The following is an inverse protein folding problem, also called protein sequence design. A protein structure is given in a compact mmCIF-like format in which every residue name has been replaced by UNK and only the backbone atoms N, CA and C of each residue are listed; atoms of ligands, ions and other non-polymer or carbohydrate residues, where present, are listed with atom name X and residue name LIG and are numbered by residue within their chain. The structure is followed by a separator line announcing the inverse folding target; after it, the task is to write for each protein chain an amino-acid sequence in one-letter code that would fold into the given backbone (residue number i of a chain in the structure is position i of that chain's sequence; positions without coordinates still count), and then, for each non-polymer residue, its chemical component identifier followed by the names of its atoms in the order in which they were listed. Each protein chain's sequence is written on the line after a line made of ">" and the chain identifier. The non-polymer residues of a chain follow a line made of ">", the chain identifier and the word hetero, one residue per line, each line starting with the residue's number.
data_IF_970467350146
#
_entry.id   IF_970467350146
#
_cell.length_a   1.000
_cell.length_b   1.000
_cell.length_c   1.000
_cell.angle_alpha   90.00
_cell.angle_beta   90.00
_cell.angle_gamma   90.00
#
_symmetry.space_group_name_H-M   'P 1'
#
loop_
_entity.id
_entity.type
_entity.pdbx_description
1 polymer ?
#
# COMPACT_ATOMS: atom_id res chain seq x y z
N UNK A 1 19.73 -53.45 31.71
CA UNK A 1 20.20 -52.54 30.99
C UNK A 1 20.12 -52.68 29.38
N UNK A 2 19.10 -51.79 28.97
CA UNK A 2 18.81 -51.59 27.61
C UNK A 2 17.87 -50.62 27.21
N UNK A 3 18.32 -49.47 27.09
CA UNK A 3 17.24 -48.10 26.88
C UNK A 3 17.06 -48.38 25.63
N UNK A 4 15.91 -48.79 24.83
CA UNK A 4 16.20 -48.25 23.53
C UNK A 4 14.70 -47.31 22.97
N UNK A 5 14.70 -45.82 22.41
CA UNK A 5 14.13 -44.60 22.06
C UNK A 5 12.88 -44.96 21.47
N UNK A 6 12.07 -45.03 21.39
CA UNK A 6 10.63 -44.95 20.34
C UNK A 6 11.35 -43.90 18.91
N UNK A 7 10.32 -44.13 17.78
CA UNK A 7 10.51 -43.59 16.59
C UNK A 7 9.80 -41.92 16.98
N UNK A 8 10.38 -41.23 16.67
CA UNK A 8 10.14 -39.41 16.26
C UNK A 8 8.91 -39.34 15.46
N UNK A 9 7.77 -39.24 15.62
CA UNK A 9 6.85 -38.33 14.70
C UNK A 9 7.00 -37.73 14.33
N UNK A 10 7.85 -37.04 13.04
CA UNK A 10 8.13 -35.93 12.44
C UNK A 10 6.61 -35.11 12.27
N UNK A 11 5.82 -35.00 12.56
CA UNK A 11 4.51 -34.43 11.92
C UNK A 11 5.19 -33.23 11.25
N UNK A 12 5.00 -33.39 10.10
CA UNK A 12 5.57 -32.45 8.86
C UNK A 12 4.04 -31.28 8.54
N UNK A 13 3.50 -30.17 9.80
CA UNK A 13 3.03 -29.38 9.22
C UNK A 13 3.31 -28.37 8.11
N UNK A 14 3.02 -29.32 6.77
CA UNK A 14 3.40 -28.31 5.65
C UNK A 14 2.01 -26.82 5.61
N UNK A 15 2.71 -25.54 6.19
CA UNK A 15 1.60 -24.79 6.48
C UNK A 15 1.67 -24.56 4.61
N UNK A 16 0.29 -24.75 4.10
CA UNK A 16 0.09 -24.28 2.25
C UNK A 16 -0.19 -22.74 2.23
N UNK A 17 0.63 -21.95 2.76
CA UNK A 17 0.54 -20.75 2.08
C UNK A 17 0.58 -20.11 0.43
N UNK A 18 0.54 -21.25 -0.37
CA UNK A 18 0.52 -21.19 -1.71
C UNK A 18 -0.93 -21.33 -2.42
N UNK A 19 -1.65 -21.25 -1.85
CA UNK A 19 -3.24 -21.89 -2.24
C UNK A 19 -4.67 -21.09 -2.28
N UNK A 20 -4.29 -19.21 -1.62
CA UNK A 20 -5.14 -18.41 -0.71
C UNK A 20 -5.05 -17.77 -1.53
N UNK A 21 -4.24 -17.42 -2.62
CA UNK A 21 -3.99 -16.05 -3.29
C UNK A 21 -5.28 -15.84 -4.19
N UNK A 22 -5.89 -17.04 -5.08
CA UNK A 22 -6.59 -17.23 -5.85
C UNK A 22 -7.90 -16.61 -5.50
N UNK A 23 -8.36 -17.37 -4.29
CA UNK A 23 -10.23 -17.20 -4.54
C UNK A 23 -9.97 -15.66 -3.83
N UNK A 24 -9.41 -15.31 -3.48
CA UNK A 24 -9.50 -13.99 -2.75
C UNK A 24 -9.16 -12.53 -3.92
N UNK A 25 -8.79 -12.78 -5.56
CA UNK A 25 -8.99 -12.30 -6.28
C UNK A 25 -10.52 -12.19 -7.16
N UNK A 26 -11.29 -13.26 -7.25
CA UNK A 26 -11.88 -13.47 -7.95
C UNK A 26 -13.64 -12.64 -7.49
N UNK A 27 -13.84 -12.48 -6.19
CA UNK A 27 -14.99 -11.48 -5.68
C UNK A 27 -15.30 -10.21 -5.52
N UNK A 28 -15.34 -9.73 -6.61
CA UNK A 28 -16.26 -8.47 -6.81
C UNK A 28 -15.57 -7.54 -8.33
N UNK A 29 -16.00 -8.57 -9.52
CA UNK A 29 -15.79 -7.25 -10.19
C UNK A 29 -17.51 -6.64 -10.50
N UNK A 30 -16.44 -5.17 -10.13
CA UNK A 30 -17.55 -4.24 -10.25
C UNK A 30 -17.65 -3.83 -11.87
N UNK A 31 -19.47 -4.12 -12.00
CA UNK A 31 -19.88 -3.92 -13.65
C UNK A 31 -19.87 -3.02 -13.89
N UNK A 32 -19.08 -2.32 -14.91
CA UNK A 32 -19.29 -1.08 -15.59
C UNK A 32 -18.20 -0.01 -15.65
N UNK A 33 -17.11 -0.21 -15.65
CA UNK A 33 -15.88 0.18 -15.67
C UNK A 33 -15.22 -0.32 -16.93
N UNK A 34 -15.09 0.62 -18.25
CA UNK A 34 -14.57 0.15 -18.87
C UNK A 34 -12.72 0.41 -18.69
N UNK A 35 -11.89 -0.34 -18.75
CA UNK A 35 -10.47 -0.31 -18.35
C UNK A 35 -9.71 0.64 -19.07
N UNK A 36 -8.87 1.67 -19.25
CA UNK A 36 -7.95 2.63 -19.57
C UNK A 36 -6.62 2.29 -19.21
N UNK A 37 -6.23 1.91 -20.09
CA UNK A 37 -4.37 2.15 -20.26
C UNK A 37 -4.09 2.25 -21.30
N UNK A 38 -4.21 1.62 -22.98
CA UNK A 38 -4.06 2.83 -24.16
C UNK A 38 -5.07 3.54 -23.91
N UNK A 39 -4.66 4.83 -24.23
CA UNK A 39 -5.51 6.33 -23.77
C UNK A 39 -5.61 6.60 -23.20
N UNK A 40 -5.26 6.42 -21.80
CA UNK A 40 -4.83 7.35 -20.64
C UNK A 40 -4.18 8.88 -21.27
N UNK A 41 -3.30 8.82 -21.06
CA UNK A 41 -2.55 10.03 -21.63
C UNK A 41 -3.47 10.95 -22.48
N UNK A 42 -4.71 10.86 -23.29
CA UNK A 42 -5.62 11.13 -24.25
C UNK A 42 -6.61 11.68 -23.12
N UNK A 43 -7.42 10.80 -22.29
CA UNK A 43 -8.17 11.03 -21.24
C UNK A 43 -7.70 12.29 -20.50
N UNK A 44 -6.85 11.81 -19.82
CA UNK A 44 -6.25 13.00 -18.63
C UNK A 44 -5.53 14.68 -19.56
N UNK A 45 -5.19 14.40 -20.66
CA UNK A 45 -5.21 15.64 -21.33
C UNK A 45 -5.92 16.50 -21.66
N UNK A 46 -7.50 15.44 -21.84
CA UNK A 46 -9.14 16.53 -22.14
C UNK A 46 -8.84 17.13 -20.95
N UNK A 47 -9.01 16.52 -19.71
CA UNK A 47 -9.33 17.40 -18.03
C UNK A 47 -8.15 18.60 -18.11
N UNK A 48 -6.90 18.00 -18.64
CA UNK A 48 -5.46 18.90 -17.74
C UNK A 48 -6.54 20.21 -18.96
N UNK A 49 -6.40 20.36 -20.20
CA UNK A 49 -6.87 21.86 -21.07
C UNK A 49 -8.46 22.11 -20.53
N UNK A 50 -8.46 21.51 -20.16
CA UNK A 50 -10.11 22.34 -19.58
C UNK A 50 -10.01 22.83 -18.07
N UNK A 51 -9.12 21.64 -17.26
CA UNK A 51 -8.55 22.75 -15.85
C UNK A 51 -7.71 23.76 -15.97
N UNK A 52 -6.84 24.30 -17.48
CA UNK A 52 -6.17 25.47 -17.57
C UNK A 52 -7.44 26.33 -18.24
N UNK A 53 -8.09 25.70 -19.09
CA UNK A 53 -9.25 26.92 -19.83
C UNK A 53 -10.00 27.38 -18.61
N UNK A 54 -10.51 26.99 -17.11
CA UNK A 54 -10.94 27.41 -15.80
C UNK A 54 -9.99 28.32 -15.44
N UNK A 55 -8.32 28.06 -15.65
CA UNK A 55 -7.72 29.01 -14.94
C UNK A 55 -7.04 28.40 -13.67
N UNK A 56 -7.23 26.63 -13.57
CA UNK A 56 -7.33 25.97 -12.31
C UNK A 56 -5.62 25.18 -12.91
N UNK A 57 -4.27 26.08 -12.62
CA UNK A 57 -3.27 25.84 -13.48
C UNK A 57 -2.48 24.51 -12.00
N UNK A 58 -2.95 24.53 -11.37
CA UNK A 58 -2.42 23.76 -9.94
C UNK A 58 -2.96 22.52 -10.17
N UNK A 59 -4.18 22.12 -10.33
CA UNK A 59 -5.33 20.46 -11.29
C UNK A 59 -4.72 20.28 -12.19
N UNK A 60 -4.10 20.93 -13.27
CA UNK A 60 -3.75 21.00 -14.41
C UNK A 60 -2.84 20.12 -14.02
N UNK A 61 -1.54 20.98 -13.45
CA UNK A 61 0.16 20.11 -13.26
C UNK A 61 -0.47 19.06 -12.32
N UNK A 62 -1.56 19.18 -11.38
CA UNK A 62 -1.02 17.82 -10.18
C UNK A 62 -1.80 16.56 -11.14
N UNK A 63 -2.42 16.81 -12.28
CA UNK A 63 -3.17 15.37 -12.91
C UNK A 63 -1.80 15.23 -14.15
N UNK A 64 -1.24 16.29 -14.85
CA UNK A 64 -0.05 16.12 -15.83
C UNK A 64 0.96 15.23 -15.38
N UNK A 65 1.46 15.79 -13.67
CA UNK A 65 2.18 15.01 -13.16
C UNK A 65 2.40 13.42 -12.19
N UNK A 66 0.61 13.32 -12.61
CA UNK A 66 0.63 11.57 -11.93
C UNK A 66 1.04 10.70 -12.26
N UNK A 67 1.37 10.63 -13.30
CA UNK A 67 1.99 9.14 -13.83
C UNK A 67 3.08 9.25 -13.21
N UNK A 68 3.66 7.68 -12.59
CA UNK A 68 5.03 7.56 -12.13
C UNK A 68 6.29 7.47 -13.06
N UNK A 69 7.81 8.01 -12.55
CA UNK A 69 8.38 8.02 -13.53
C UNK A 69 8.87 6.63 -14.22
N UNK A 70 8.75 5.18 -13.50
CA UNK A 70 8.97 4.34 -14.48
C UNK A 70 7.76 3.91 -15.44
N UNK A 71 6.69 4.85 -15.48
CA UNK A 71 5.47 4.48 -16.48
C UNK A 71 5.96 5.40 -17.47
N UNK A 72 6.89 6.82 -17.81
CA UNK A 72 7.34 6.96 -19.19
C UNK A 72 8.66 6.88 -19.36
N UNK A 73 9.19 5.73 -18.83
CA UNK A 73 10.48 5.04 -19.66
C UNK A 73 11.71 4.54 -18.33
N UNK A 74 11.98 3.76 -18.56
CA UNK A 74 13.49 3.29 -17.66
C UNK A 74 13.93 4.04 -16.70
N UNK A 75 14.22 3.78 -15.67
CA UNK A 75 14.43 4.32 -14.58
C UNK A 75 15.61 3.76 -13.90
N UNK A 76 16.40 4.82 -13.15
CA UNK A 76 17.67 4.09 -12.64
C UNK A 76 17.68 4.18 -11.10
N UNK A 77 16.23 4.66 -10.91
CA UNK A 77 15.80 4.77 -9.06
C UNK A 77 14.41 3.43 -8.62
N UNK A 78 14.96 3.05 -7.60
CA UNK A 78 13.46 2.27 -6.80
C UNK A 78 12.43 3.03 -6.49
N UNK A 79 11.03 3.24 -7.14
CA UNK A 79 9.77 3.75 -7.18
C UNK A 79 9.25 3.29 -5.75
N UNK A 80 8.96 4.11 -4.63
CA UNK A 80 8.17 3.68 -3.69
C UNK A 80 7.23 4.25 -4.03
N UNK A 81 5.62 3.71 -4.19
CA UNK A 81 4.23 4.28 -4.66
C UNK A 81 3.86 5.00 -2.80
N UNK A 82 3.62 5.70 -2.58
CA UNK A 82 2.71 6.35 -1.07
C UNK A 82 1.21 5.68 -1.26
N UNK A 83 0.65 4.60 -0.51
CA UNK A 83 -0.59 4.42 -1.09
C UNK A 83 -1.74 4.99 0.29
N UNK A 84 -2.47 6.04 -0.39
CA UNK A 84 -3.49 7.10 0.54
C UNK A 84 -4.17 5.88 1.32
N UNK A 85 -5.11 6.23 2.43
CA UNK A 85 -5.71 5.14 3.17
C UNK A 85 -7.56 6.00 2.54
N UNK A 86 -7.67 6.76 1.95
CA UNK A 86 -8.59 7.07 1.06
C UNK A 86 -8.22 8.14 0.09
N UNK A 87 -9.10 8.16 -0.79
CA UNK A 87 -8.62 9.14 -1.85
C UNK A 87 -9.55 10.52 -1.59
N UNK A 88 -8.78 11.63 -1.16
CA UNK A 88 -9.81 13.09 -0.86
C UNK A 88 -9.21 13.67 -2.10
N UNK A 89 -10.21 14.53 -2.18
CA UNK A 89 -10.23 16.01 -2.75
C UNK A 89 -9.29 16.87 -2.12
N UNK A 90 -8.56 17.61 -3.11
CA UNK A 90 -7.44 18.75 -2.66
C UNK A 90 -8.21 19.50 -1.84
N UNK A 91 -7.60 19.84 -0.29
CA UNK A 91 -8.30 21.43 0.17
C UNK A 91 -8.08 22.45 -0.62
N UNK A 92 -7.13 22.90 -1.38
CA UNK A 92 -7.12 23.47 -2.19
C UNK A 92 -7.88 24.04 -3.63
N UNK A 93 -8.58 23.09 -3.93
CA UNK A 93 -9.09 22.60 -5.13
C UNK A 93 -10.38 23.82 -5.20
N UNK A 94 -10.89 24.33 -6.04
CA UNK A 94 -12.07 25.54 -5.93
C UNK A 94 -13.05 24.62 -5.98
N UNK A 95 -14.41 25.24 -5.86
CA UNK A 95 -15.88 24.62 -6.10
C UNK A 95 -15.93 24.46 -7.52
N UNK A 96 -15.69 25.33 -8.40
CA UNK A 96 -15.37 25.75 -9.66
C UNK A 96 -15.12 24.32 -10.43
N UNK A 97 -14.15 23.94 -10.05
CA UNK A 97 -13.06 22.91 -10.77
C UNK A 97 -13.35 21.38 -10.22
N UNK A 98 -14.81 21.20 -9.29
CA UNK A 98 -14.75 20.27 -8.80
C UNK A 98 -15.20 18.87 -9.66
N UNK A 99 -15.92 19.31 -10.83
CA UNK A 99 -16.10 18.17 -11.56
C UNK A 99 -15.06 17.66 -12.41
N UNK A 100 -14.17 18.56 -12.37
CA UNK A 100 -12.49 18.05 -12.87
C UNK A 100 -12.22 16.95 -12.47
N UNK A 101 -11.70 17.57 -10.98
CA UNK A 101 -11.35 16.11 -10.11
C UNK A 101 -12.54 15.29 -9.71
N UNK A 102 -14.01 15.03 -10.34
CA UNK A 102 -14.79 13.91 -10.12
C UNK A 102 -14.25 13.11 -10.86
N UNK A 103 -14.22 13.66 -12.69
CA UNK A 103 -13.88 12.83 -13.52
C UNK A 103 -12.21 12.37 -13.91
N UNK A 104 -11.83 13.10 -12.71
CA UNK A 104 -10.03 12.36 -13.08
C UNK A 104 -10.23 11.27 -12.02
N UNK A 105 -10.55 11.46 -11.06
CA UNK A 105 -11.06 10.18 -9.95
C UNK A 105 -11.90 9.19 -10.48
N UNK A 106 -12.53 9.10 -11.49
CA UNK A 106 -13.14 8.12 -12.50
C UNK A 106 -12.13 6.93 -13.09
N UNK A 107 -11.46 8.16 -13.66
CA UNK A 107 -10.40 7.97 -14.87
C UNK A 107 -9.19 7.25 -13.94
N UNK A 108 -9.22 7.40 -12.65
CA UNK A 108 -7.55 6.55 -12.17
C UNK A 108 -8.53 4.93 -11.65
N UNK A 109 -10.16 4.79 -11.23
CA UNK A 109 -10.64 3.82 -11.02
C UNK A 109 -10.64 3.11 -12.11
N UNK A 110 -10.85 3.49 -13.39
CA UNK A 110 -10.49 2.76 -14.80
C UNK A 110 -9.24 2.28 -14.63
N UNK A 111 -8.40 3.41 -14.74
CA UNK A 111 -7.00 2.53 -14.65
C UNK A 111 -6.25 1.97 -13.54
N UNK A 112 -6.63 1.53 -12.40
CA UNK A 112 -6.40 0.65 -11.43
C UNK A 112 -7.53 -0.74 -12.14
N UNK A 113 -8.40 -0.42 -12.79
CA UNK A 113 -9.17 -1.69 -13.02
C UNK A 113 -8.19 -2.28 -14.55
N UNK A 114 -7.66 -1.12 -14.73
CA UNK A 114 -6.63 -1.86 -16.09
C UNK A 114 -5.09 -2.52 -15.54
N UNK A 115 -4.88 -2.01 -14.15
CA UNK A 115 -3.23 -2.25 -13.72
C UNK A 115 -3.67 -3.95 -13.00
N UNK A 116 -5.20 -3.95 -12.05
CA UNK A 116 -5.47 -5.33 -11.68
C UNK A 116 -6.30 -6.21 -12.80
N UNK A 117 -6.04 -6.21 -13.76
CA UNK A 117 -6.39 -6.94 -15.08
C UNK A 117 -4.90 -8.06 -15.12
N UNK A 118 -4.03 -6.43 -15.71
CA UNK A 118 -2.72 -6.76 -15.78
C UNK A 118 -2.03 -7.43 -14.72
N UNK A 119 -2.61 -7.35 -13.83
CA UNK A 119 -2.05 -8.10 -12.41
C UNK A 119 -2.16 -9.40 -12.38
N UNK A 120 -3.53 -9.89 -12.94
CA UNK A 120 -4.07 -11.30 -12.63
C UNK A 120 -2.92 -11.76 -13.68
N UNK A 121 -3.39 -11.81 -14.82
CA UNK A 121 -2.29 -12.22 -16.36
C UNK A 121 -0.86 -12.50 -16.18
N UNK A 122 -0.47 -11.76 -15.57
CA UNK A 122 0.87 -11.68 -14.98
C UNK A 122 1.14 -13.32 -13.96
N UNK A 123 0.10 -12.64 -12.74
CA UNK A 123 0.53 -14.21 -12.11
C UNK A 123 0.11 -15.17 -12.70
N UNK A 124 -0.70 -15.42 -13.47
CA UNK A 124 -0.82 -16.53 -14.35
C UNK A 124 -0.19 -17.31 -15.00
N UNK A 125 0.90 -16.44 -15.96
CA UNK A 125 1.97 -16.35 -16.90
C UNK A 125 3.14 -16.93 -15.51
N UNK A 126 3.44 -16.30 -14.62
CA UNK A 126 4.10 -16.42 -13.40
C UNK A 126 3.66 -18.82 -12.88
N UNK A 127 1.91 -18.78 -13.18
CA UNK A 127 2.11 -20.26 -12.61
C UNK A 127 2.36 -21.31 -13.69
N UNK A 128 2.89 -21.06 -14.92
CA UNK A 128 2.83 -21.71 -16.04
C UNK A 128 4.30 -21.93 -16.56
N UNK A 129 5.09 -21.15 -15.59
CA UNK A 129 7.22 -21.20 -15.51
C UNK A 129 7.20 -22.35 -14.57
N UNK A 130 8.12 -23.75 -14.48
CA UNK A 130 8.62 -24.42 -13.93
C UNK A 130 9.30 -24.02 -12.71
N UNK A 131 9.72 -24.53 -11.75
CA UNK A 131 9.88 -23.74 -10.63
C UNK A 131 11.32 -23.69 -10.69
N UNK A 132 12.34 -24.47 -11.85
CA UNK A 132 13.48 -24.78 -11.41
C UNK A 132 14.42 -23.69 -12.56
N UNK A 133 13.71 -23.03 -13.40
CA UNK A 133 14.04 -21.73 -13.99
C UNK A 133 14.32 -20.56 -12.87
N UNK A 134 15.28 -19.99 -12.02
CA UNK A 134 15.86 -19.83 -10.63
C UNK A 134 14.73 -18.49 -11.18
N UNK A 135 14.29 -17.96 -10.18
CA UNK A 135 13.65 -16.58 -9.62
C UNK A 135 13.61 -15.44 -10.40
N UNK A 136 12.74 -15.34 -11.39
CA UNK A 136 13.02 -14.12 -12.41
C UNK A 136 11.27 -14.01 -12.90
N UNK A 137 10.52 -13.77 -11.48
CA UNK A 137 9.05 -12.82 -12.20
C UNK A 137 8.66 -12.45 -10.92
N UNK A 138 8.31 -12.59 -9.96
CA UNK A 138 7.43 -12.31 -9.04
C UNK A 138 7.12 -10.35 -8.74
N UNK A 139 7.92 -9.65 -8.76
CA UNK A 139 8.35 -8.12 -8.66
C UNK A 139 7.26 -7.63 -9.69
N UNK A 140 6.78 -8.22 -10.96
CA UNK A 140 6.03 -7.13 -11.95
C UNK A 140 4.56 -7.01 -11.32
N UNK A 141 4.12 -8.44 -10.85
CA UNK A 141 2.32 -8.07 -10.39
C UNK A 141 2.84 -7.60 -9.30
N UNK A 142 3.62 -7.71 -7.89
CA UNK A 142 3.23 -6.54 -7.11
C UNK A 142 3.34 -5.46 -7.67
N UNK A 143 3.83 -4.95 -8.39
CA UNK A 143 4.25 -3.53 -9.06
C UNK A 143 2.73 -3.00 -9.15
N UNK A 144 2.38 -3.90 -9.96
CA UNK A 144 1.10 -3.51 -10.67
C UNK A 144 -0.20 -3.31 -9.52
N UNK A 145 -0.15 -4.92 -8.69
CA UNK A 145 -0.90 -4.51 -7.53
C UNK A 145 -0.83 -2.93 -6.70
N UNK A 146 0.56 -2.42 -6.81
CA UNK A 146 0.51 -1.52 -5.58
C UNK A 146 0.18 -0.33 -5.92
N UNK A 147 0.32 -0.22 -8.06
CA UNK A 147 -0.24 0.63 -8.62
C UNK A 147 -2.01 0.79 -8.72
N UNK A 148 -2.38 -0.36 -8.73
CA UNK A 148 -4.00 -0.17 -8.39
C UNK A 148 -4.54 0.43 -6.83
N UNK A 149 -3.91 0.05 -5.90
CA UNK A 149 -3.78 1.00 -4.72
C UNK A 149 -3.39 1.86 -4.77
N UNK A 150 -2.98 2.96 -5.77
CA UNK A 150 -2.50 4.08 -5.66
C UNK A 150 -3.41 5.03 -6.22
N UNK A 151 -4.16 3.82 -7.52
CA UNK A 151 -5.09 4.50 -8.42
C UNK A 151 -6.83 4.42 -7.70
N UNK A 152 -6.82 3.33 -6.89
CA UNK A 152 -7.82 3.20 -6.40
C UNK A 152 -7.55 2.95 -4.64
N UNK A 153 -7.35 3.43 -3.79
CA UNK A 153 -6.94 3.45 -2.66
C UNK A 153 -8.00 2.29 -1.51
N UNK A 154 -8.94 1.81 -1.96
CA UNK A 154 -10.15 1.12 -1.43
C UNK A 154 -10.15 -0.22 -2.07
N UNK A 155 -9.55 -0.43 -3.25
CA UNK A 155 -9.75 -1.68 -4.18
C UNK A 155 -9.60 -2.83 -3.28
N UNK A 156 -10.46 -3.70 -2.79
CA UNK A 156 -10.33 -4.87 -1.79
C UNK A 156 -9.61 -5.93 -2.37
N UNK A 157 -9.72 -6.21 -3.36
CA UNK A 157 -9.12 -7.39 -4.25
C UNK A 157 -7.87 -7.43 -4.04
N UNK A 158 -7.07 -6.09 -4.39
CA UNK A 158 -5.85 -5.55 -4.79
C UNK A 158 -5.15 -5.43 -3.37
N UNK A 159 -5.75 -4.84 -1.96
CA UNK A 159 -5.42 -5.01 -0.46
C UNK A 159 -5.02 -6.45 -0.53
N UNK A 160 -6.10 -7.42 -0.11
CA UNK A 160 -6.22 -8.57 -0.21
C UNK A 160 -5.04 -9.45 -0.39
N UNK A 161 -4.83 -9.25 -1.75
CA UNK A 161 -3.73 -10.04 -2.37
C UNK A 161 -2.36 -9.43 -2.23
N UNK A 162 -2.14 -7.98 -1.88
CA UNK A 162 -0.96 -7.57 -1.03
C UNK A 162 -1.00 -7.56 0.07
N UNK A 163 -1.66 -9.06 1.21
CA UNK A 163 -1.92 -9.42 2.10
C UNK A 163 -2.06 -8.54 3.34
N UNK A 164 -2.86 -7.12 3.14
CA UNK A 164 -3.41 -6.45 3.91
C UNK A 164 -5.01 -7.15 4.45
N UNK A 165 -5.66 -7.09 5.66
CA UNK A 165 -6.46 -7.62 6.37
C UNK A 165 -7.40 -5.81 6.54
N UNK A 166 -8.95 -6.43 7.00
CA UNK A 166 -9.55 -5.29 7.13
C UNK A 166 -9.45 -5.37 8.89
N UNK A 167 -9.27 -4.36 9.20
CA UNK A 167 -9.79 -4.13 10.40
C UNK A 167 -10.39 -2.68 11.04
N UNK A 168 -11.56 -3.19 11.81
CA UNK A 168 -12.88 -1.99 11.59
C UNK A 168 -13.19 -2.04 10.19
N UNK A 169 -13.02 -0.52 10.33
CA UNK A 169 -13.36 0.36 9.22
C UNK A 169 -11.98 0.95 8.00
N UNK A 170 -10.93 -0.36 8.44
CA UNK A 170 -9.46 0.42 7.73
C UNK A 170 -8.61 -1.00 7.21
N UNK A 171 -8.35 -1.02 6.05
CA UNK A 171 -7.14 -1.88 5.82
C UNK A 171 -5.88 -1.59 6.00
N UNK A 172 -5.28 -2.51 6.75
CA UNK A 172 -3.83 -2.34 7.88
C UNK A 172 -3.23 -3.78 8.01
N UNK A 173 -2.32 -3.85 7.77
CA UNK A 173 -1.03 -4.69 7.85
C UNK A 173 -1.29 -5.66 8.34
N UNK A 174 -1.62 -7.01 8.32
CA UNK A 174 -1.78 -7.97 9.95
C UNK A 174 -0.78 -7.75 11.07
N UNK A 175 0.31 -7.66 11.10
CA UNK A 175 1.10 -7.19 12.42
C UNK A 175 0.57 -5.72 13.07
N UNK A 176 0.03 -5.14 12.43
CA UNK A 176 -0.79 -3.56 12.52
C UNK A 176 -2.36 -4.21 13.25
N UNK A 177 -3.08 -4.84 12.54
CA UNK A 177 -3.94 -5.29 12.92
C UNK A 177 -4.34 -6.34 14.61
N UNK A 178 -2.93 -6.80 14.84
CA UNK A 178 -2.70 -7.61 15.63
C UNK A 178 -2.49 -6.97 17.23
N UNK A 179 -1.63 -5.42 16.68
CA UNK A 179 -1.58 -4.85 17.41
C UNK A 179 -2.89 -3.54 17.90
N UNK A 180 -3.96 -3.50 17.54
CA UNK A 180 -5.04 -2.78 17.48
C UNK A 180 -5.73 -3.42 18.39
N UNK A 181 -6.00 -4.93 17.74
CA UNK A 181 -6.68 -5.85 18.71
C UNK A 181 -6.24 -5.98 20.48
N UNK A 182 -5.14 -5.94 20.66
CA UNK A 182 -4.42 -5.94 21.80
C UNK A 182 -4.90 -5.04 22.56
N UNK A 183 -5.20 -3.24 21.84
CA UNK A 183 -5.48 -2.06 22.46
C UNK A 183 -3.99 -1.45 22.99
N UNK A 184 -3.17 -1.55 21.73
CA UNK A 184 -1.92 -0.73 21.68
C UNK A 184 -2.41 0.48 20.49
N UNK A 185 -1.66 1.79 21.27
CA UNK A 185 -1.28 2.60 20.16
C UNK A 185 -0.38 3.21 19.92
N UNK A 186 -0.35 3.32 18.75
CA UNK A 186 0.71 3.51 18.23
C UNK A 186 1.62 5.67 17.96
N UNK A 187 2.90 5.48 19.28
CA UNK A 187 3.35 6.80 19.42
C UNK A 187 4.69 6.92 18.10
N UNK A 188 4.46 7.63 17.51
CA UNK A 188 5.95 8.21 16.57
C UNK A 188 7.22 7.92 17.21
N UNK A 189 7.19 8.27 18.54
CA UNK A 189 8.65 7.90 19.44
C UNK A 189 8.33 6.97 19.97
N UNK A 190 7.73 6.46 20.72
CA UNK A 190 8.09 4.96 21.46
C UNK A 190 7.70 4.33 20.77
N UNK A 191 6.61 4.01 19.32
CA UNK A 191 5.91 2.88 18.63
C UNK A 191 4.81 2.38 19.61
N UNK A 192 4.56 0.90 19.83
CA UNK A 192 3.03 0.71 19.94
C UNK A 192 3.27 0.27 21.67
N UNK A 193 2.53 1.28 22.20
CA UNK A 193 2.51 1.40 23.80
C UNK A 193 1.21 0.40 24.26
N UNK A 194 0.63 -0.40 25.31
CA UNK A 194 -0.04 -0.71 25.38
C UNK A 194 -1.00 0.75 26.37
N UNK A 195 -2.42 0.79 25.97
CA UNK A 195 -3.29 1.57 27.05
C UNK A 195 -2.91 2.33 28.30
N UNK A 196 -2.91 3.56 28.46
CA UNK A 196 -2.10 3.42 29.85
C UNK A 196 -0.87 3.30 30.32
N UNK A 197 0.13 3.62 29.96
CA UNK A 197 1.61 3.18 29.53
C UNK A 197 2.16 4.70 28.95
N UNK A 198 2.28 5.98 29.05
CA UNK A 198 3.33 6.34 28.70
C UNK A 198 4.70 6.11 29.50
N UNK A 199 5.49 5.63 28.53
CA UNK A 199 7.37 5.61 29.13
C UNK A 199 7.31 6.56 29.92
N UNK A 200 7.62 6.19 31.24
CA UNK A 200 8.19 7.38 32.36
C UNK A 200 9.52 8.02 31.83
N UNK A 201 9.73 9.14 31.19
CA UNK A 201 10.96 9.63 30.20
C UNK A 201 11.69 9.14 32.65
N UNK A 202 12.58 8.55 32.20
CA UNK A 202 13.29 8.71 33.29
C UNK A 202 13.84 9.80 33.03
N UNK A 203 13.78 10.76 33.84
CA UNK A 203 14.14 12.39 34.32
C UNK A 203 16.04 12.07 34.39
N UNK A 204 16.62 12.90 33.37
CA UNK A 204 18.13 13.24 33.53
C UNK A 204 18.23 13.55 34.97
N UNK A 205 19.17 12.62 35.58
CA UNK A 205 19.75 12.42 37.01
C UNK A 205 20.18 13.91 36.91
N UNK A 206 19.59 15.27 37.16
CA UNK A 206 20.19 16.76 38.07
C UNK A 206 21.29 15.89 38.96
N UNK A 207 22.44 15.64 38.41
CA UNK A 207 23.65 15.70 39.17
C UNK A 207 24.05 17.01 39.70
N UNK A 208 23.31 18.01 40.40
CA UNK A 208 23.72 19.07 40.90
C UNK A 208 24.19 18.65 42.72
N UNK A 209 25.45 19.04 42.21
CA UNK A 209 25.88 19.98 44.23
C UNK A 209 26.27 18.75 45.04
N UNK A 210 27.63 18.88 44.81
CA UNK A 210 28.80 18.47 45.78
C UNK A 210 29.43 19.82 46.00
N UNK A 211 29.23 21.52 46.24
CA UNK A 211 30.04 22.27 46.41
C UNK A 211 31.05 21.72 48.34
N UNK A 212 32.02 21.16 48.44
CA UNK A 212 32.83 21.26 49.19
C UNK A 212 34.35 22.41 49.11
N UNK A 213 33.95 23.61 49.69
CA UNK A 213 35.39 24.64 49.53
C UNK A 213 36.48 23.75 50.65
N UNK A 214 37.19 23.92 50.48
CA UNK A 214 38.45 24.49 51.37
C UNK A 214 39.59 25.16 50.93
N UNK A 215 39.81 26.56 51.40
CA UNK A 215 41.16 27.36 51.16
C UNK A 215 42.47 26.91 51.64
N UNK A 216 43.30 26.71 50.69
CA UNK A 216 44.63 27.58 50.99
C UNK A 216 45.39 27.94 49.84
#
# INVERSE_FOLDING_TARGET
>A
MKVERPPVLLLFFLISIGFHCLQRLHADSGEFLKPVGAGWNDCCSKIVREAQACGDQRLAAYIQNWPLPDELGPTQSQVIASIDKKLLKPAWLEKSSEHLWTDFVQLRQQRAFYFFERAKDEIQKQRRIPVRDGMQSSNNSIRLLVRVLRENPDHKMSRRALGYVKHRDQWVWPNVARQLTQKKEYGPEEGWLRNGKKTIQSSPQTSSLLTGRLSA
#
